data_IF_908551219254
#
_entry.id   IF_908551219254
#
_cell.length_a   1.000
_cell.length_b   1.000
_cell.length_c   1.000
_cell.angle_alpha   90.00
_cell.angle_beta   90.00
_cell.angle_gamma   90.00
#
_symmetry.space_group_name_H-M   'P 1'
#
loop_
_entity.id
_entity.type
_entity.pdbx_description
1 polymer ?
#
# COMPACT_ATOMS: atom_id res chain seq x y z
N UNK A 1 36.29 -10.10 15.13
CA UNK A 1 35.83 -9.50 13.68
C UNK A 1 34.18 -9.38 13.72
N UNK A 2 34.83 -8.27 13.98
CA UNK A 2 33.17 -6.87 13.89
C UNK A 2 33.61 -6.62 12.33
N UNK A 3 32.01 -7.09 11.78
CA UNK A 3 31.64 -6.59 10.29
C UNK A 3 30.23 -6.39 10.65
N UNK A 4 29.91 -5.12 10.79
CA UNK A 4 28.78 -4.53 11.27
C UNK A 4 28.43 -3.81 9.63
N UNK A 5 27.32 -4.86 8.97
CA UNK A 5 26.82 -4.00 8.14
C UNK A 5 25.41 -4.35 8.23
N UNK A 6 24.83 -3.36 9.59
CA UNK A 6 23.54 -2.45 9.67
C UNK A 6 23.27 -1.39 8.80
N UNK A 7 23.71 -1.68 7.38
CA UNK A 7 23.16 -0.89 6.64
C UNK A 7 21.41 -0.53 6.73
N UNK A 8 21.20 0.50 7.61
CA UNK A 8 20.20 1.70 7.89
C UNK A 8 19.73 1.77 5.99
N UNK A 9 18.47 0.54 6.31
CA UNK A 9 17.56 0.92 4.62
C UNK A 9 17.02 2.84 5.05
N UNK A 10 17.53 3.16 3.35
CA UNK A 10 17.31 3.85 3.31
C UNK A 10 15.74 4.34 3.61
N UNK A 11 15.32 5.56 4.56
CA UNK A 11 13.65 5.77 4.04
C UNK A 11 12.88 4.84 2.84
N UNK A 12 13.05 5.62 1.51
CA UNK A 12 12.80 4.74 0.57
C UNK A 12 13.01 3.65 0.06
N UNK A 13 13.96 3.07 0.43
CA UNK A 13 13.84 1.29 0.16
C UNK A 13 13.32 0.54 1.57
N UNK A 14 12.61 1.26 2.38
CA UNK A 14 11.92 0.49 3.57
C UNK A 14 10.46 0.54 2.89
N UNK A 15 10.12 1.58 2.52
CA UNK A 15 8.97 2.07 1.91
C UNK A 15 8.88 0.93 0.81
N UNK A 16 9.66 0.94 -0.09
CA UNK A 16 9.61 -0.23 -1.66
C UNK A 16 9.55 -1.21 -0.91
N UNK A 17 10.10 -1.74 0.03
CA UNK A 17 10.18 -3.39 0.52
C UNK A 17 8.88 -3.66 1.20
N UNK A 18 8.17 -2.66 1.25
CA UNK A 18 7.03 -2.61 2.14
C UNK A 18 6.03 -3.44 1.24
N UNK A 19 6.23 -2.17 0.59
CA UNK A 19 4.86 -2.48 -0.62
C UNK A 19 5.01 -3.88 -1.56
N UNK A 20 6.30 -4.12 -1.72
CA UNK A 20 6.69 -5.23 -2.37
C UNK A 20 5.73 -6.57 -1.95
N UNK A 21 6.44 -6.54 -0.27
CA UNK A 21 6.15 -7.74 0.65
C UNK A 21 4.17 -7.67 0.23
N UNK A 22 3.48 -6.49 0.34
CA UNK A 22 2.24 -6.74 0.37
C UNK A 22 1.52 -7.25 -0.84
N UNK A 23 2.20 -6.81 -2.26
CA UNK A 23 2.04 -7.18 -3.63
C UNK A 23 2.45 -8.74 -3.67
N UNK A 24 3.74 -9.15 -2.88
CA UNK A 24 3.70 -10.49 -2.83
C UNK A 24 3.02 -11.65 -2.38
N UNK A 25 2.04 -11.12 -1.25
CA UNK A 25 1.14 -11.78 -0.91
C UNK A 25 -0.07 -11.70 -1.55
N UNK A 26 -0.56 -10.49 -2.00
CA UNK A 26 -1.46 -10.62 -2.87
C UNK A 26 -1.06 -11.70 -4.24
N UNK A 27 -0.07 -11.49 -5.00
CA UNK A 27 0.11 -11.89 -6.25
C UNK A 27 -0.21 -13.64 -5.75
N UNK A 28 0.67 -13.88 -4.50
CA UNK A 28 0.06 -15.63 -3.69
C UNK A 28 -1.04 -15.87 -3.87
N UNK A 29 -2.18 -15.39 -3.12
CA UNK A 29 -3.25 -15.19 -3.04
C UNK A 29 -4.11 -15.76 -4.70
N UNK A 30 -3.74 -14.53 -5.39
CA UNK A 30 -4.29 -14.68 -6.89
C UNK A 30 -4.10 -15.80 -7.46
N UNK A 31 -3.15 -16.79 -7.13
CA UNK A 31 -3.26 -18.18 -7.76
C UNK A 31 -4.81 -19.13 -7.46
N UNK A 32 -5.13 -18.91 -6.53
CA UNK A 32 -6.25 -19.64 -6.01
C UNK A 32 -6.96 -18.95 -5.86
N UNK A 33 -7.19 -18.01 -5.33
CA UNK A 33 -8.53 -16.76 -5.46
C UNK A 33 -8.46 -15.75 -6.62
N UNK A 34 -10.10 -15.43 -6.86
CA UNK A 34 -10.36 -14.74 -7.97
C UNK A 34 -9.72 -13.23 -7.65
N UNK A 35 -9.13 -12.87 -8.30
CA UNK A 35 -8.32 -11.51 -8.41
C UNK A 35 -8.93 -10.16 -8.23
N UNK A 36 -10.16 -10.02 -8.50
CA UNK A 36 -11.24 -9.08 -8.03
C UNK A 36 -11.28 -9.02 -6.74
N UNK A 37 -11.45 -10.47 -6.22
CA UNK A 37 -11.66 -10.76 -4.83
C UNK A 37 -10.62 -10.32 -4.06
N UNK A 38 -9.37 -11.10 -4.28
CA UNK A 38 -8.20 -10.42 -3.65
C UNK A 38 -7.54 -8.92 -3.84
N UNK A 39 -8.33 -8.02 -4.72
CA UNK A 39 -7.86 -6.72 -5.04
C UNK A 39 -8.98 -5.91 -3.95
N UNK A 40 -10.27 -6.06 -3.90
CA UNK A 40 -11.38 -5.89 -2.75
C UNK A 40 -10.88 -6.24 -1.34
N UNK A 41 -10.03 -7.48 -1.64
CA UNK A 41 -9.48 -7.83 0.20
C UNK A 41 -8.33 -6.95 0.22
N UNK A 42 -7.49 -6.75 -0.06
CA UNK A 42 -5.84 -5.49 -0.44
C UNK A 42 -6.43 -3.93 0.33
N UNK A 43 -7.96 -3.76 -0.69
CA UNK A 43 -8.02 -2.32 -0.68
C UNK A 43 -8.47 -2.48 1.15
N UNK A 44 -9.17 -3.30 1.63
CA UNK A 44 -10.16 -3.60 2.49
C UNK A 44 -9.29 -3.68 3.76
N UNK A 45 -7.95 -4.82 3.54
CA UNK A 45 -6.80 -5.11 4.91
C UNK A 45 -5.73 -3.36 5.18
N UNK A 46 -5.79 -2.75 3.85
CA UNK A 46 -4.97 -1.14 4.39
C UNK A 46 -5.79 -0.63 4.66
N UNK A 47 -7.03 -0.10 4.69
CA UNK A 47 -8.01 0.10 5.69
C UNK A 47 -7.94 0.21 7.29
N UNK A 48 -8.36 -1.71 7.17
CA UNK A 48 -8.03 -1.94 8.65
C UNK A 48 -6.61 -1.06 8.95
N UNK A 49 -5.76 -1.60 8.33
CA UNK A 49 -4.13 -0.88 8.97
C UNK A 49 -3.91 0.37 9.44
N UNK A 50 -4.84 1.05 8.31
CA UNK A 50 -4.18 2.77 8.48
C UNK A 50 -5.15 2.92 9.63
N UNK A 51 -6.39 2.96 9.58
CA UNK A 51 -7.55 2.87 10.86
C UNK A 51 -6.69 2.48 11.99
N UNK A 52 -6.22 1.39 12.05
CA UNK A 52 -5.39 0.83 13.27
C UNK A 52 -4.34 1.90 13.84
N UNK A 53 -3.18 2.49 12.69
CA UNK A 53 -2.23 3.31 12.86
C UNK A 53 -2.78 4.48 13.58
N UNK A 54 -3.73 5.13 12.68
CA UNK A 54 -4.41 6.42 13.80
C UNK A 54 -4.57 6.31 15.18
N UNK A 55 -5.72 5.23 15.22
CA UNK A 55 -5.67 5.15 16.88
C UNK A 55 -5.37 4.90 17.65
N UNK A 56 -3.96 3.65 17.21
CA UNK A 56 -2.91 3.99 18.28
C UNK A 56 -1.50 4.73 18.39
N UNK A 57 -2.23 5.91 17.62
CA UNK A 57 -1.24 7.42 17.69
C UNK A 57 -2.16 8.48 18.34
N UNK A 58 -3.20 8.05 18.58
CA UNK A 58 -4.36 9.04 19.13
C UNK A 58 -4.05 8.58 20.61
N UNK A 59 -3.68 9.15 21.87
CA UNK A 59 -3.58 8.58 23.12
C UNK A 59 -4.71 8.17 23.98
N UNK A 60 -6.22 8.82 23.02
CA UNK A 60 -6.98 8.54 23.91
C UNK A 60 -8.47 8.65 22.77
N UNK A 61 -9.81 8.16 23.16
CA UNK A 61 -10.39 8.40 22.61
C UNK A 61 -11.20 10.05 21.86
N UNK A 62 -11.55 10.84 22.55
CA UNK A 62 -11.30 12.09 22.26
C UNK A 62 -10.29 12.39 21.20
N UNK A 63 -9.38 12.51 21.11
CA UNK A 63 -8.10 13.04 20.36
C UNK A 63 -8.74 11.71 19.04
N UNK A 64 -8.99 10.54 19.27
CA UNK A 64 -9.31 9.64 18.04
C UNK A 64 -10.49 10.52 16.97
N UNK A 65 -11.62 11.18 17.75
CA UNK A 65 -12.83 11.49 17.57
C UNK A 65 -12.48 12.73 17.16
N UNK A 66 -11.29 13.45 17.52
CA UNK A 66 -11.34 14.81 16.73
C UNK A 66 -10.19 14.68 15.50
N UNK A 67 -9.23 13.85 15.54
CA UNK A 67 -8.25 13.49 14.23
C UNK A 67 -9.12 12.49 12.92
N UNK A 68 -10.28 11.59 13.26
CA UNK A 68 -10.92 10.92 12.36
C UNK A 68 -10.52 11.28 10.94
N UNK A 69 -11.49 12.37 11.24
CA UNK A 69 -12.11 12.84 9.25
C UNK A 69 -10.65 13.61 8.27
N UNK A 70 -9.91 14.55 9.17
CA UNK A 70 -8.47 14.66 8.83
C UNK A 70 -7.67 13.69 8.18
N UNK A 71 -7.79 12.22 9.29
CA UNK A 71 -6.76 11.37 8.52
C UNK A 71 -6.97 10.27 7.43
N UNK A 72 -9.04 10.22 7.42
CA UNK A 72 -9.57 9.74 6.42
C UNK A 72 -9.38 10.40 5.33
N UNK A 73 -9.61 11.66 5.06
CA UNK A 73 -9.01 11.88 4.05
C UNK A 73 -7.68 12.55 3.52
N UNK A 74 -6.86 12.20 4.15
CA UNK A 74 -5.19 11.95 4.17
C UNK A 74 -5.13 10.51 3.27
N UNK A 75 -5.61 9.59 3.95
CA UNK A 75 -5.05 8.30 3.25
C UNK A 75 -6.23 7.97 1.80
N UNK A 76 -7.25 8.57 1.53
CA UNK A 76 -8.13 8.60 0.17
C UNK A 76 -7.65 9.56 -0.67
N UNK A 77 -6.94 10.69 -0.03
CA UNK A 77 -6.04 11.50 -0.85
C UNK A 77 -4.30 10.93 -1.64
N UNK A 78 -3.65 10.18 -0.51
CA UNK A 78 -2.74 9.13 -0.85
C UNK A 78 -2.97 8.74 -1.90
N UNK A 79 -3.73 7.61 -1.88
CA UNK A 79 -4.51 6.21 -2.51
C UNK A 79 -4.92 6.67 -3.35
N UNK A 80 -5.80 7.88 -3.86
CA UNK A 80 -6.18 8.56 -5.00
C UNK A 80 -5.12 8.98 -5.64
N UNK A 81 -3.89 9.79 -5.38
CA UNK A 81 -2.76 9.89 -6.40
C UNK A 81 -1.99 8.67 -6.82
N UNK A 82 -1.29 7.73 -6.14
CA UNK A 82 -0.52 6.61 -5.79
C UNK A 82 -1.42 5.71 -7.29
N UNK A 83 -2.87 5.59 -7.10
CA UNK A 83 -3.76 4.99 -7.89
C UNK A 83 -3.54 5.62 -9.76
N UNK A 84 -3.65 7.06 -9.11
CA UNK A 84 -3.17 8.11 -10.86
C UNK A 84 -2.36 7.60 -11.64
N UNK A 85 -1.00 7.73 -10.61
CA UNK A 85 0.15 7.53 -11.18
C UNK A 85 0.33 6.50 -11.96
N UNK A 86 0.05 5.23 -10.95
CA UNK A 86 0.47 3.95 -11.33
C UNK A 86 -0.97 3.71 -12.81
N UNK A 87 -2.33 4.22 -12.96
CA UNK A 87 -2.82 3.72 -14.07
C UNK A 87 -2.28 4.94 -15.03
N UNK A 88 -1.84 6.12 -15.14
CA UNK A 88 -0.82 6.99 -15.93
C UNK A 88 0.30 6.27 -16.47
N UNK A 89 0.87 5.37 -15.27
CA UNK A 89 2.00 4.52 -16.36
C UNK A 89 1.35 3.44 -17.11
N UNK A 90 0.55 2.44 -16.85
CA UNK A 90 -0.43 1.70 -17.37
C UNK A 90 -0.88 2.61 -18.98
N UNK A 91 -1.17 3.81 -18.60
CA UNK A 91 -1.79 3.94 -19.67
C UNK A 91 -0.59 4.13 -21.49
N UNK A 92 0.09 5.05 -20.41
CA UNK A 92 1.36 5.36 -21.76
C UNK A 92 2.39 4.03 -21.89
N UNK A 93 2.11 2.88 -21.36
CA UNK A 93 2.70 1.92 -21.57
C UNK A 93 2.12 1.08 -21.60
N UNK A 94 0.64 0.73 -22.13
CA UNK A 94 -0.21 -0.16 -22.72
C UNK A 94 -0.24 -1.66 -23.30
N UNK A 95 0.49 -1.50 -24.55
CA UNK A 95 0.62 -2.02 -25.34
C UNK A 95 1.90 -2.97 -24.79
N UNK A 96 3.15 -2.29 -24.15
CA UNK A 96 4.35 -2.84 -23.56
C UNK A 96 3.82 -4.02 -22.64
N UNK A 97 3.19 -3.74 -21.51
CA UNK A 97 2.78 -3.87 -20.69
C UNK A 97 1.74 -5.57 -20.83
N UNK A 98 0.82 -5.00 -21.82
CA UNK A 98 -0.31 -5.67 -21.63
C UNK A 98 -0.11 -6.83 -23.07
N UNK A 99 0.36 -6.11 -24.09
CA UNK A 99 -0.43 -6.70 -25.30
C UNK A 99 1.35 -7.68 -25.33
N UNK A 100 2.51 -7.87 -24.44
CA UNK A 100 3.35 -8.85 -24.40
C UNK A 100 3.48 -9.71 -25.21
N UNK A 101 2.32 -10.80 -25.57
CA UNK A 101 2.18 -12.16 -26.17
C UNK A 101 2.07 -11.95 -27.55
N UNK A 102 3.74 -11.62 -28.03
CA UNK A 102 4.34 -11.96 -29.18
C UNK A 102 5.19 -12.15 -29.36
#
# INVERSE_FOLDING_TARGET
>A
MADSTNAQAKPDDAFWRAADTFIGSANEQAITVDRTVVSAGFLYASARFNSFVIASQCGNKEAFEAEKAAAIDYFVSQYKLALTENIADYQANFDKYINNNA
#
